data_IF_980071415243
#
_entry.id   IF_980071415243
#
_cell.length_a   1.000
_cell.length_b   1.000
_cell.length_c   1.000
_cell.angle_alpha   90.00
_cell.angle_beta   90.00
_cell.angle_gamma   90.00
#
_symmetry.space_group_name_H-M   'P 1'
#
loop_
_entity.id
_entity.type
_entity.pdbx_description
1 polymer ?
#
# COMPACT_ATOMS: atom_id res chain seq x y z
N UNK A 1 -7.15 -9.77 7.42
CA UNK A 1 -6.49 -8.59 7.36
C UNK A 1 -7.49 -7.42 6.59
N UNK A 2 -8.13 -7.95 5.82
CA UNK A 2 -10.04 -7.18 5.45
C UNK A 2 -10.71 -6.68 6.50
N UNK A 3 -10.98 -7.76 7.14
CA UNK A 3 -12.27 -7.45 8.30
C UNK A 3 -11.53 -5.46 9.07
N UNK A 4 -9.68 -6.33 9.53
CA UNK A 4 -9.54 -4.84 10.48
C UNK A 4 -9.29 -3.84 9.54
N UNK A 5 -8.70 -4.24 8.60
CA UNK A 5 -8.50 -3.08 7.42
C UNK A 5 -9.66 -2.13 7.27
N UNK A 6 -10.75 -2.67 7.30
CA UNK A 6 -12.10 -2.26 6.87
C UNK A 6 -13.08 -1.46 8.29
N UNK A 7 -12.52 -2.52 9.71
CA UNK A 7 -12.84 -1.55 10.52
C UNK A 7 -12.33 -0.57 10.83
N UNK A 8 -10.49 -0.37 10.73
CA UNK A 8 -10.25 0.98 10.68
C UNK A 8 -10.29 1.98 9.45
N UNK A 9 -11.40 2.29 8.95
CA UNK A 9 -11.60 3.45 8.13
C UNK A 9 -10.92 2.49 6.49
N UNK A 10 -11.06 1.67 6.43
CA UNK A 10 -10.81 1.31 4.67
C UNK A 10 -9.59 1.44 4.67
N UNK A 11 -8.37 1.24 5.74
CA UNK A 11 -6.96 1.43 6.16
C UNK A 11 -6.07 1.21 5.08
N UNK A 12 -5.43 1.96 4.22
CA UNK A 12 -4.20 1.15 3.42
C UNK A 12 -3.28 0.20 4.09
N UNK A 13 -2.89 -0.64 3.15
CA UNK A 13 -2.17 -1.96 3.43
C UNK A 13 -0.59 -2.29 2.59
N UNK A 14 0.19 -2.58 3.40
CA UNK A 14 0.89 -2.76 2.35
C UNK A 14 1.36 -4.07 2.64
N UNK A 15 1.42 -4.85 1.78
CA UNK A 15 2.11 -6.64 1.93
C UNK A 15 3.25 -7.09 1.84
N UNK A 16 3.95 -7.59 2.57
CA UNK A 16 4.91 -8.23 1.60
C UNK A 16 4.49 -9.64 1.26
N UNK A 17 5.73 -9.53 0.27
CA UNK A 17 5.26 -10.48 -1.22
C UNK A 17 6.20 -11.44 -1.24
N UNK A 18 7.11 -11.95 -0.34
CA UNK A 18 8.64 -12.38 -0.38
C UNK A 18 8.50 -14.07 -0.70
N UNK A 19 7.17 -14.62 -0.06
CA UNK A 19 7.22 -16.24 -0.65
C UNK A 19 5.79 -16.15 -1.77
N UNK A 20 5.09 -15.45 -1.12
CA UNK A 20 3.60 -15.63 -2.28
C UNK A 20 2.89 -14.24 -2.24
N UNK A 21 2.48 -14.09 -3.91
CA UNK A 21 1.29 -13.14 -3.92
C UNK A 21 -0.39 -13.69 -3.81
N UNK A 22 0.00 -14.33 -3.15
CA UNK A 22 -1.38 -14.61 -2.65
C UNK A 22 -2.29 -14.27 -1.69
N UNK A 23 -1.84 -13.84 -0.70
CA UNK A 23 -2.62 -13.14 -0.15
C UNK A 23 -3.07 -11.85 -0.43
N UNK A 24 -2.02 -11.46 -1.56
CA UNK A 24 -2.09 -10.07 -1.82
C UNK A 24 -3.61 -10.12 -3.35
N UNK A 25 -3.37 -11.11 -4.23
CA UNK A 25 -4.41 -11.36 -5.00
C UNK A 25 -5.58 -12.03 -4.15
N UNK A 26 -5.81 -12.74 -3.16
CA UNK A 26 -6.94 -12.50 -2.39
C UNK A 26 -7.51 -11.53 -2.16
N UNK A 27 -6.42 -10.60 -1.53
CA UNK A 27 -7.42 -9.69 -1.01
C UNK A 27 -7.75 -8.39 -1.89
N UNK A 28 -7.42 -8.62 -2.66
CA UNK A 28 -7.66 -7.56 -4.07
C UNK A 28 -8.49 -7.87 -5.02
N UNK A 29 -8.20 -9.17 -5.72
CA UNK A 29 -9.09 -9.77 -6.53
C UNK A 29 -10.40 -10.86 -5.95
N UNK A 30 -10.36 -11.37 -5.32
CA UNK A 30 -11.70 -11.82 -4.54
C UNK A 30 -12.50 -11.27 -3.38
N UNK A 31 -11.50 -10.66 -2.63
CA UNK A 31 -12.27 -9.46 -1.51
C UNK A 31 -12.89 -8.24 -2.09
N UNK A 32 -12.01 -8.23 -3.08
CA UNK A 32 -12.34 -6.48 -3.85
C UNK A 32 -12.19 -5.33 -2.77
N UNK A 33 -10.80 -5.68 -1.99
CA UNK A 33 -10.15 -4.81 -1.33
C UNK A 33 -8.95 -3.95 -2.36
N UNK A 34 -9.43 -2.58 -2.22
CA UNK A 34 -8.89 -1.57 -3.35
C UNK A 34 -7.86 -0.62 -2.71
N UNK A 35 -7.79 -0.60 -1.19
CA UNK A 35 -6.66 0.10 -0.58
C UNK A 35 -5.05 -0.70 0.02
N UNK A 36 -5.11 -1.26 -1.27
CA UNK A 36 -3.79 -1.65 -1.57
C UNK A 36 -2.52 -0.85 -1.78
N UNK A 37 -1.60 -1.01 -1.06
CA UNK A 37 -0.56 -0.29 -1.57
C UNK A 37 0.53 -0.71 -2.47
N UNK A 38 0.29 -0.59 -4.05
CA UNK A 38 1.34 -1.37 -5.31
C UNK A 38 2.64 -0.76 -4.87
N UNK A 39 3.53 -1.27 -5.38
CA UNK A 39 4.83 -1.22 -5.32
C UNK A 39 5.89 -1.82 -6.77
N UNK A 40 5.88 -0.68 -7.28
CA UNK A 40 6.86 -0.63 -9.11
C UNK A 40 8.25 -0.08 -8.35
N UNK A 41 8.90 -1.43 -9.26
CA UNK A 41 10.56 -1.76 -9.12
C UNK A 41 11.38 -1.08 -10.18
N UNK A 42 12.24 -0.16 -9.67
CA UNK A 42 12.98 0.81 -10.71
C UNK A 42 14.35 0.33 -10.47
N UNK A 43 15.57 0.99 -11.28
CA UNK A 43 16.91 0.44 -11.11
C UNK A 43 17.31 1.24 -9.82
N UNK A 44 16.78 2.02 -9.00
CA UNK A 44 17.15 2.60 -7.37
C UNK A 44 16.33 2.05 -6.89
N UNK A 45 15.90 0.96 -7.10
CA UNK A 45 14.59 -0.15 -6.05
C UNK A 45 13.50 -0.36 -6.19
N UNK A 46 12.77 -0.32 -5.29
CA UNK A 46 11.26 -0.53 -4.93
C UNK A 46 10.72 1.05 -4.42
N UNK A 47 9.58 1.65 -5.06
CA UNK A 47 9.38 2.81 -4.57
C UNK A 47 7.48 2.19 -4.47
N UNK A 48 6.73 2.99 -3.43
CA UNK A 48 5.12 2.99 -3.59
C UNK A 48 4.67 3.29 -4.25
N UNK A 49 3.76 2.95 -5.52
CA UNK A 49 2.54 3.70 -6.25
C UNK A 49 1.07 3.57 -5.53
N UNK A 50 0.42 4.23 -6.27
CA UNK A 50 -0.81 4.19 -6.03
C UNK A 50 -1.95 2.93 -7.14
N UNK A 51 -0.97 2.42 -7.93
CA UNK A 51 -1.65 1.33 -8.41
C UNK A 51 -1.80 1.81 -10.35
N UNK A 52 -1.55 3.38 -10.39
CA UNK A 52 -1.57 4.53 -11.54
C UNK A 52 -0.68 4.65 -12.56
N UNK A 53 -0.20 4.31 -13.68
CA UNK A 53 0.94 3.81 -14.45
C UNK A 53 1.38 2.68 -14.77
N UNK A 54 0.80 2.71 -16.38
CA UNK A 54 1.03 0.54 -16.75
C UNK A 54 2.23 0.60 -16.93
N UNK A 55 3.05 0.15 -15.94
CA UNK A 55 4.10 -0.47 -15.42
C UNK A 55 4.04 -2.17 -15.01
N UNK A 56 4.85 -2.96 -14.67
CA UNK A 56 4.90 -3.90 -13.67
C UNK A 56 4.36 -3.71 -12.46
N UNK A 57 3.42 -3.36 -11.78
CA UNK A 57 2.77 -3.16 -10.66
C UNK A 57 3.01 -4.38 -9.74
N UNK A 58 4.07 -4.89 -8.37
CA UNK A 58 3.14 -5.24 -7.52
C UNK A 58 2.16 -5.39 -6.63
N UNK A 59 1.43 -6.03 -6.16
CA UNK A 59 0.55 -6.04 -4.94
C UNK A 59 0.86 -5.64 -3.87
N UNK A 60 2.47 -5.33 -3.54
CA UNK A 60 3.05 -5.47 -2.32
C UNK A 60 4.68 -5.21 -2.32
N UNK A 61 5.35 -5.28 -1.23
CA UNK A 61 6.77 -4.89 -1.21
C UNK A 61 7.86 -6.30 -0.98
N UNK A 62 8.52 -6.25 -1.79
CA UNK A 62 9.59 -7.52 -1.72
C UNK A 62 10.59 -7.01 -0.66
N UNK A 63 11.06 -7.64 0.38
CA UNK A 63 11.98 -7.16 1.79
C UNK A 63 13.17 -7.58 1.01
N UNK A 64 13.73 -6.75 0.51
CA UNK A 64 15.23 -7.00 -0.33
C UNK A 64 15.90 -6.91 0.95
N UNK A 65 17.44 -6.47 0.90
CA UNK A 65 18.16 -5.92 1.36
C UNK A 65 18.33 -4.53 2.08
N UNK A 66 18.23 -3.74 0.83
CA UNK A 66 17.82 -2.13 0.63
C UNK A 66 16.45 -1.79 1.43
N UNK A 67 15.28 -2.41 1.12
CA UNK A 67 14.03 -2.19 1.70
C UNK A 67 14.55 -2.03 3.45
N UNK A 68 15.06 -3.50 4.09
CA UNK A 68 15.48 -3.78 5.14
C UNK A 68 16.02 -2.77 5.75
N UNK A 69 17.56 -2.62 5.53
CA UNK A 69 18.38 -1.49 5.93
C UNK A 69 17.69 -0.43 5.96
N UNK A 70 16.56 0.46 4.90
CA UNK A 70 16.42 1.79 4.81
C UNK A 70 15.04 1.95 5.71
N UNK A 71 14.21 0.68 6.34
CA UNK A 71 13.39 0.39 6.80
C UNK A 71 13.78 0.22 8.81
N UNK A 72 15.05 -0.19 8.67
CA UNK A 72 15.32 -0.34 10.06
C UNK A 72 16.38 0.66 10.76
N UNK A 73 16.57 1.21 10.03
CA UNK A 73 17.66 2.36 10.50
C UNK A 73 16.24 3.89 10.62
N UNK A 74 14.74 3.82 9.79
CA UNK A 74 13.85 4.73 9.96
C UNK A 74 13.24 4.42 11.34
N UNK A 75 12.92 3.07 11.13
CA UNK A 75 11.90 2.80 12.56
C UNK A 75 13.12 2.94 13.16
N UNK A 76 14.25 2.53 13.80
CA UNK A 76 14.74 3.25 14.54
C UNK A 76 14.56 4.65 15.09
N UNK A 77 14.58 5.65 13.97
CA UNK A 77 14.53 7.06 14.26
C UNK A 77 13.11 7.18 14.91
N UNK A 78 12.29 6.50 14.34
CA UNK A 78 10.59 6.91 14.66
C UNK A 78 10.25 6.42 15.79
N UNK A 79 11.29 5.48 16.57
CA UNK A 79 10.84 5.01 18.08
C UNK A 79 11.75 6.13 19.13
N UNK A 80 12.68 6.02 18.88
CA UNK A 80 14.07 6.85 18.93
C UNK A 80 13.37 8.57 19.89
N UNK A 81 12.90 8.82 18.52
CA UNK A 81 12.30 10.33 18.31
C UNK A 81 10.87 10.92 18.96
N UNK A 82 10.11 9.42 19.59
CA UNK A 82 8.69 9.27 20.20
C UNK A 82 7.92 9.76 18.87
N UNK A 83 7.62 9.16 17.74
CA UNK A 83 7.15 9.41 16.81
C UNK A 83 5.92 8.61 16.30
N UNK A 84 6.63 6.96 16.85
CA UNK A 84 6.24 5.72 16.90
C UNK A 84 5.92 5.06 17.80
N UNK A 85 4.65 4.81 18.39
CA UNK A 85 4.46 4.29 19.88
C UNK A 85 4.29 2.62 19.56
N UNK A 86 4.94 1.60 20.74
CA UNK A 86 4.61 0.46 20.33
C UNK A 86 4.20 0.02 21.96
N UNK A 87 3.06 -0.56 22.17
CA UNK A 87 2.26 -1.15 22.72
C UNK A 87 1.69 -2.58 22.87
N UNK A 88 2.80 -3.12 22.46
CA UNK A 88 2.58 -5.04 22.61
C UNK A 88 3.85 -5.10 22.92
N UNK A 89 3.68 -6.02 24.11
CA UNK A 89 4.91 -6.61 24.79
C UNK A 89 5.55 -7.53 24.26
N UNK A 90 4.89 -8.11 23.18
CA UNK A 90 5.57 -9.45 22.05
C UNK A 90 6.93 -8.41 21.04
N UNK A 91 5.87 -7.68 20.54
CA UNK A 91 6.69 -6.49 19.32
C UNK A 91 7.62 -5.87 20.39
N UNK A 92 7.49 -5.28 21.36
CA UNK A 92 9.05 -5.27 22.18
C UNK A 92 9.60 -6.01 22.62
N UNK A 93 9.36 -7.23 23.05
CA UNK A 93 10.65 -8.46 23.09
C UNK A 93 11.30 -9.04 21.93
N UNK A 94 10.40 -9.05 20.37
CA UNK A 94 11.02 -9.30 19.36
C UNK A 94 11.86 -7.91 18.99
N UNK A 95 11.90 -7.10 19.60
CA UNK A 95 12.21 -5.41 19.03
C UNK A 95 14.09 -5.60 20.17
N UNK A 96 14.04 -5.74 20.90
CA UNK A 96 14.77 -6.25 22.18
C UNK A 96 15.92 -7.53 21.71
N UNK A 97 15.54 -8.26 20.87
CA UNK A 97 16.30 -9.44 20.25
C UNK A 97 16.31 -9.62 18.74
N UNK A 98 16.26 -8.46 18.10
CA UNK A 98 16.09 -8.00 16.56
C UNK A 98 18.04 -7.29 16.70
N UNK A 99 18.64 -7.95 16.03
CA UNK A 99 20.31 -7.93 16.15
C UNK A 99 20.91 -7.58 14.53
N UNK A 100 21.95 -6.51 14.47
CA UNK A 100 22.50 -6.59 13.27
C UNK A 100 23.18 -7.42 12.73
N UNK A 101 23.38 -8.21 11.93
CA UNK A 101 23.99 -9.38 11.06
C UNK A 101 25.52 -9.56 10.46
N UNK A 102 26.53 -9.79 10.50
CA UNK A 102 27.62 -9.49 10.01
C UNK A 102 27.74 -9.38 8.10
N UNK A 103 26.73 -9.00 7.75
CA UNK A 103 26.34 -8.65 6.72
C UNK A 103 25.53 -7.34 6.03
N UNK A 104 25.42 -6.39 7.69
CA UNK A 104 24.74 -5.35 7.53
C UNK A 104 23.40 -5.15 7.30
N UNK A 105 22.34 -6.49 7.64
CA UNK A 105 20.95 -6.57 7.65
C UNK A 105 21.04 -6.94 8.99
N UNK A 106 19.36 -6.49 9.35
CA UNK A 106 19.32 -7.18 10.68
C UNK A 106 18.39 -8.57 10.40
N UNK A 107 18.35 -9.39 11.82
CA UNK A 107 17.77 -10.45 12.14
C UNK A 107 17.62 -10.68 13.36
N UNK A 108 16.69 -11.49 13.72
CA UNK A 108 16.33 -12.04 15.13
C UNK A 108 17.75 -12.83 15.53
N UNK A 109 17.93 -12.83 16.71
CA UNK A 109 19.02 -13.48 17.66
C UNK A 109 18.33 -14.76 17.57
N UNK A 110 19.24 -16.17 17.87
CA UNK A 110 19.24 -17.38 17.55
C UNK A 110 18.48 -18.13 18.68
N UNK A 111 17.31 -18.70 17.98
CA UNK A 111 16.35 -18.88 18.94
C UNK A 111 14.58 -18.08 19.28
N UNK A 112 15.12 -16.80 18.52
CA UNK A 112 13.73 -15.77 18.70
C UNK A 112 13.11 -15.66 17.26
N UNK A 113 12.16 -15.10 17.42
CA UNK A 113 10.89 -14.53 15.83
C UNK A 113 11.13 -13.24 15.30
N UNK A 114 10.88 -12.37 14.41
CA UNK A 114 10.85 -11.13 13.66
C UNK A 114 10.05 -11.16 13.37
N UNK A 115 9.18 -11.58 13.38
CA UNK A 115 7.83 -11.65 12.26
C UNK A 115 6.88 -10.01 13.15
N UNK A 116 6.94 -9.98 14.02
CA UNK A 116 6.14 -9.13 14.43
C UNK A 116 7.27 -7.40 13.99
N UNK A 117 8.59 -7.42 14.66
CA UNK A 117 9.31 -6.59 14.44
C UNK A 117 9.43 -5.94 13.18
N UNK A 118 9.54 -7.10 11.91
CA UNK A 118 9.66 -6.73 10.42
C UNK A 118 8.13 -6.09 9.96
N UNK A 119 6.91 -6.39 10.54
CA UNK A 119 6.16 -5.39 10.08
C UNK A 119 6.10 -3.18 10.17
N UNK A 120 6.86 -3.82 11.33
CA UNK A 120 7.36 -1.96 11.67
C UNK A 120 8.28 -1.77 10.95
N UNK A 121 9.24 -2.73 10.84
CA UNK A 121 10.21 -2.73 9.49
C UNK A 121 10.19 -1.96 8.42
N UNK A 122 9.14 -2.87 7.86
CA UNK A 122 8.33 -2.05 6.79
C UNK A 122 7.34 -1.42 6.92
N UNK A 123 6.91 -0.74 7.44
CA UNK A 123 6.27 0.82 8.13
C UNK A 123 7.16 1.71 8.10
N UNK A 124 8.59 1.51 8.66
CA UNK A 124 9.73 2.70 8.50
C UNK A 124 10.22 2.82 6.98
N UNK A 125 10.17 2.00 6.27
CA UNK A 125 10.64 1.94 5.11
C UNK A 125 9.19 2.45 4.21
N UNK A 126 7.86 2.18 4.57
CA UNK A 126 7.24 3.00 4.06
C UNK A 126 7.27 4.54 4.15
N UNK A 127 7.52 4.99 5.38
CA UNK A 127 7.54 6.60 5.81
C UNK A 127 8.35 7.27 4.62
N UNK A 128 9.42 6.74 4.64
CA UNK A 128 10.36 7.39 3.06
C UNK A 128 9.77 7.34 2.33
N UNK A 129 8.96 6.88 1.79
CA UNK A 129 8.32 6.95 0.21
C UNK A 129 7.21 8.24 0.18
N UNK A 130 7.57 8.71 -1.20
CA UNK A 130 6.87 10.34 -1.50
C UNK A 130 5.65 10.17 -1.03
N UNK A 131 5.13 8.66 -1.86
CA UNK A 131 3.39 8.29 -2.19
C UNK A 131 3.06 8.66 -0.68
N UNK A 132 3.44 7.85 0.64
CA UNK A 132 3.54 7.92 1.59
C UNK A 132 3.07 9.25 2.29
N UNK A 133 3.43 10.64 2.07
CA UNK A 133 3.60 11.50 2.28
C UNK A 133 2.37 12.30 1.61
N UNK A 134 1.62 11.85 0.66
CA UNK A 134 0.90 12.42 -0.42
C UNK A 134 -0.15 11.69 0.25
N UNK A 135 -0.40 10.54 0.85
CA UNK A 135 -1.80 9.92 1.64
C UNK A 135 -1.78 10.59 2.72
N UNK A 136 -0.78 10.88 3.37
CA UNK A 136 -1.03 11.50 5.02
C UNK A 136 -1.40 12.95 4.82
N UNK A 137 -1.26 13.80 3.35
CA UNK A 137 -1.49 14.90 3.32
C UNK A 137 -2.97 15.10 2.91
N UNK A 138 -3.66 15.83 3.99
CA UNK A 138 -5.19 16.26 3.71
C UNK A 138 -5.77 16.75 2.44
N UNK A 139 -5.04 17.72 1.68
CA UNK A 139 -5.29 18.56 0.75
C UNK A 139 -4.90 17.48 -1.14
N UNK A 140 -4.16 16.62 -0.58
CA UNK A 140 -3.91 15.76 -1.56
C UNK A 140 -4.79 14.39 -1.65
N UNK A 141 -5.20 14.14 -0.49
CA UNK A 141 -6.12 12.92 -0.45
C UNK A 141 -7.68 12.77 -1.66
N UNK A 142 -7.60 14.19 -0.80
CA UNK A 142 -8.66 14.87 -1.91
C UNK A 142 -9.02 14.61 -3.33
N UNK A 143 -7.92 14.82 -3.95
CA UNK A 143 -7.29 15.01 -5.41
C UNK A 143 -7.20 13.41 -5.88
N UNK A 144 -6.42 12.84 -4.48
CA UNK A 144 -6.51 11.09 -5.42
C UNK A 144 -7.28 10.04 -5.47
N UNK A 145 -8.60 10.75 -4.36
CA UNK A 145 -9.74 10.46 -4.38
C UNK A 145 -10.73 10.60 -5.35
N UNK A 146 -11.08 11.90 -6.34
CA UNK A 146 -11.45 12.70 -7.38
C UNK A 146 -10.81 11.68 -8.77
N UNK A 147 -9.33 11.36 -8.54
CA UNK A 147 -8.77 10.60 -9.83
C UNK A 147 -9.19 9.33 -9.96
N UNK A 148 -9.81 8.56 -8.34
CA UNK A 148 -9.78 7.44 -8.56
C UNK A 148 -11.16 7.30 -8.97
N UNK A 149 -12.49 8.21 -8.82
CA UNK A 149 -13.56 8.24 -9.40
C UNK A 149 -13.84 8.43 -10.43
N UNK A 150 -12.69 9.46 -11.13
CA UNK A 150 -12.46 9.35 -12.86
C UNK A 150 -12.08 8.27 -13.37
N UNK A 151 -11.34 7.27 -13.20
CA UNK A 151 -11.38 6.30 -13.33
C UNK A 151 -12.04 5.14 -13.70
N UNK A 152 -12.76 5.17 -12.74
CA UNK A 152 -14.03 4.53 -12.06
C UNK A 152 -14.75 4.89 -13.17
N UNK A 153 -15.15 6.23 -13.57
CA UNK A 153 -16.12 6.62 -14.41
C UNK A 153 -15.81 6.18 -16.34
N UNK A 154 -14.41 6.16 -16.09
CA UNK A 154 -13.49 6.02 -17.54
C UNK A 154 -13.25 4.42 -17.69
N UNK A 155 -13.79 3.58 -16.68
CA UNK A 155 -13.75 2.54 -16.79
C UNK A 155 -15.38 1.65 -17.04
N UNK A 156 -16.45 2.73 -16.35
CA UNK A 156 -17.96 2.31 -16.92
C UNK A 156 -18.01 2.47 -18.54
N UNK A 157 -18.33 1.65 -19.00
CA UNK A 157 -18.80 1.39 -20.59
C UNK A 157 -20.16 2.53 -20.67
N UNK A 158 -19.72 3.06 -21.51
CA UNK A 158 -20.83 4.11 -21.86
C UNK A 158 -22.45 3.49 -21.88
N UNK A 159 -23.45 4.60 -21.59
CA UNK A 159 -24.45 3.54 -21.81
C UNK A 159 -24.89 3.77 -22.86
N UNK A 160 -24.82 2.56 -23.52
CA UNK A 160 -25.49 2.22 -25.24
C UNK A 160 -26.54 2.80 -25.82
N UNK A 161 -26.66 3.74 -27.06
CA UNK A 161 -27.73 4.24 -27.56
C UNK A 161 -28.63 3.09 -27.56
N UNK A 162 -29.90 3.15 -26.54
CA UNK A 162 -31.11 1.85 -27.07
C UNK A 162 -31.51 2.44 -28.39
N UNK A 163 -31.22 2.92 -29.49
CA UNK A 163 -32.38 2.23 -30.47
C UNK A 163 -33.00 1.25 -30.29
N UNK A 164 -34.66 1.59 -29.63
CA UNK A 164 -35.57 0.56 -29.45
C UNK A 164 -36.25 0.80 -30.59
N UNK A 165 -35.97 0.95 -32.00
CA UNK A 165 -37.07 1.13 -33.71
C UNK A 165 -37.49 2.25 -33.08
N UNK A 166 -38.02 2.98 -32.04
CA UNK A 166 -39.05 3.79 -32.29
C UNK A 166 -38.95 5.14 -32.78
N UNK A 167 -38.71 5.60 -33.97
CA UNK A 167 -38.15 6.45 -34.40
C UNK A 167 -39.60 7.35 -33.98
N UNK A 168 -38.92 8.76 -33.41
CA UNK A 168 -40.26 9.35 -32.77
C UNK A 168 -39.33 10.59 -31.57
N UNK A 169 -38.77 11.23 -32.22
CA UNK A 169 -38.73 12.89 -31.92
C UNK A 169 -38.51 13.27 -30.30
N UNK A 170 -37.06 14.09 -29.95
CA UNK A 170 -37.02 15.06 -28.98
C UNK A 170 -36.03 14.57 -27.74
N UNK A 171 -34.91 14.76 -27.30
CA UNK A 171 -34.56 15.84 -26.67
C UNK A 171 -33.29 16.13 -27.04
N UNK A 172 -32.38 16.93 -27.07
CA UNK A 172 -30.83 17.30 -27.24
C UNK A 172 -30.69 17.58 -25.20
N UNK A 173 -29.96 15.99 -25.08
CA UNK A 173 -29.20 16.77 -24.10
C UNK A 173 -27.87 17.37 -24.06
N UNK A 174 -27.44 18.86 -24.16
CA UNK A 174 -26.21 19.65 -24.14
C UNK A 174 -25.68 19.12 -22.89
N UNK A 175 -24.66 18.10 -23.34
CA UNK A 175 -23.76 18.26 -22.21
C UNK A 175 -22.43 19.38 -22.79
N UNK A 176 -22.52 20.21 -21.71
CA UNK A 176 -21.88 21.35 -21.47
C UNK A 176 -20.14 21.04 -21.37
N UNK A 177 -18.83 21.51 -22.11
CA UNK A 177 -17.47 21.21 -21.50
C UNK A 177 -17.20 21.89 -20.33
#
# INVERSE_FOLDING_TARGET
IYKVATEYNQAYVLLEVNSSEQVASILYSEMEYENLLFVNRNTDGQVVSGGFGGGKTQLGVNTDKKVKRIGCMNFKALVEENRLLVQDIDTIQEISTFIENNKGSYEADEGYHDDLVMTLVLFGWLTTNPYFKDLNNVNIRQVMYENRIKQIEDELTPFGFMDDGRGGQDEQVLLNF
#
